data_IF_941704381808
#
_entry.id   IF_941704381808
#
_cell.length_a   1.000
_cell.length_b   1.000
_cell.length_c   1.000
_cell.angle_alpha   90.00
_cell.angle_beta   90.00
_cell.angle_gamma   90.00
#
_symmetry.space_group_name_H-M   'P 1'
#
loop_
_entity.id
_entity.type
_entity.pdbx_description
1 polymer ?
#
# COMPACT_ATOMS: atom_id res chain seq x y z
N UNK A 1 -1.62 -2.30 -26.99
CA UNK A 1 -0.48 -2.53 -26.51
C UNK A 1 -0.39 -3.47 -25.49
N UNK A 2 0.62 -4.62 -25.71
CA UNK A 2 0.22 -5.80 -25.00
C UNK A 2 1.31 -5.21 -23.62
N UNK A 3 0.45 -5.54 -22.76
CA UNK A 3 1.51 -5.06 -21.40
C UNK A 3 2.52 -6.02 -20.86
N UNK A 4 3.52 -5.48 -20.98
CA UNK A 4 5.25 -6.02 -21.00
C UNK A 4 5.59 -6.14 -19.30
N UNK A 5 4.77 -6.52 -18.66
CA UNK A 5 5.33 -6.35 -17.78
C UNK A 5 5.14 -7.84 -17.16
N UNK A 6 6.51 -8.55 -17.27
CA UNK A 6 6.81 -9.52 -17.00
C UNK A 6 7.02 -10.27 -15.57
N UNK A 7 7.06 -9.40 -14.72
CA UNK A 7 7.06 -9.72 -13.03
C UNK A 7 6.50 -9.02 -12.73
N UNK A 8 6.31 -9.31 -11.24
CA UNK A 8 6.05 -8.06 -10.44
C UNK A 8 6.91 -6.62 -9.97
N UNK A 9 8.17 -7.38 -9.95
CA UNK A 9 9.50 -6.17 -9.72
C UNK A 9 9.35 -5.40 -10.61
N UNK A 10 8.83 -5.01 -11.88
CA UNK A 10 8.84 -4.32 -13.28
C UNK A 10 8.11 -3.16 -12.64
N UNK A 11 6.80 -3.44 -11.77
CA UNK A 11 5.89 -2.26 -11.27
C UNK A 11 6.51 -1.50 -10.30
N UNK A 12 7.89 -1.89 -9.30
CA UNK A 12 8.17 -1.14 -8.18
C UNK A 12 8.91 -0.19 -8.47
N UNK A 13 9.34 0.30 -9.22
CA UNK A 13 10.65 1.55 -9.16
C UNK A 13 9.20 2.70 -9.90
N UNK A 14 8.34 2.77 -10.29
CA UNK A 14 7.33 3.47 -10.68
C UNK A 14 6.27 3.95 -9.79
N UNK A 15 6.00 2.35 -9.02
CA UNK A 15 5.03 2.54 -7.70
C UNK A 15 5.78 3.65 -6.38
N UNK A 16 7.33 3.30 -6.42
CA UNK A 16 8.43 4.18 -5.30
C UNK A 16 7.98 5.37 -5.99
N UNK A 17 8.52 5.62 -7.55
CA UNK A 17 8.08 7.34 -7.67
C UNK A 17 7.12 7.88 -7.71
N UNK A 18 6.21 7.20 -7.67
CA UNK A 18 4.65 7.92 -7.33
C UNK A 18 4.29 8.23 -5.73
N UNK A 19 4.95 7.10 -4.93
CA UNK A 19 4.15 6.78 -3.51
C UNK A 19 5.41 8.28 -2.72
N UNK A 20 6.70 8.22 -3.41
CA UNK A 20 7.46 9.31 -2.44
C UNK A 20 6.92 10.77 -3.32
N UNK A 21 6.50 11.00 -4.74
CA UNK A 21 5.70 12.07 -4.85
C UNK A 21 4.79 12.40 -3.91
N UNK A 22 3.90 11.48 -4.31
CA UNK A 22 2.47 11.58 -3.67
C UNK A 22 3.27 12.09 -1.74
N UNK A 23 3.77 11.32 -1.10
CA UNK A 23 4.24 11.51 0.20
C UNK A 23 5.22 13.18 0.82
N UNK A 24 5.87 13.57 -0.32
CA UNK A 24 6.49 14.45 -0.53
C UNK A 24 5.67 15.94 -0.63
N UNK A 25 4.20 15.51 -1.60
CA UNK A 25 3.54 16.46 -1.70
C UNK A 25 2.39 17.01 -0.62
N UNK A 26 2.52 15.59 -0.02
CA UNK A 26 1.18 15.64 1.52
C UNK A 26 2.15 16.55 2.72
N UNK A 27 3.30 15.90 2.69
CA UNK A 27 4.00 16.83 3.66
C UNK A 27 4.85 17.57 3.47
N UNK A 28 4.72 18.67 2.32
CA UNK A 28 5.64 19.55 1.84
C UNK A 28 5.58 20.83 2.90
N UNK A 29 4.93 21.35 3.60
CA UNK A 29 5.30 22.10 4.81
C UNK A 29 5.36 21.54 6.31
N UNK A 30 5.60 20.29 6.18
CA UNK A 30 5.76 19.81 8.01
C UNK A 30 7.28 19.07 7.81
N UNK A 31 7.56 19.50 9.11
CA UNK A 31 8.91 19.31 9.22
C UNK A 31 9.66 17.58 10.15
N UNK A 32 9.03 16.64 8.47
CA UNK A 32 9.17 15.40 8.83
C UNK A 32 10.49 15.21 7.78
N UNK A 33 10.83 13.47 7.66
CA UNK A 33 11.17 12.61 6.73
C UNK A 33 10.55 11.90 6.17
N UNK A 34 10.66 11.92 4.80
CA UNK A 34 9.78 10.81 3.98
C UNK A 34 10.94 9.99 3.34
N UNK A 35 10.46 8.79 3.50
CA UNK A 35 11.42 7.58 2.56
C UNK A 35 10.40 6.70 2.20
N UNK A 36 10.79 6.32 0.89
CA UNK A 36 10.26 5.14 0.33
C UNK A 36 10.91 4.33 -0.44
N UNK A 37 10.55 2.87 -0.30
CA UNK A 37 11.80 1.92 -0.68
C UNK A 37 10.90 0.62 -1.26
N UNK A 38 11.74 -0.24 -2.04
CA UNK A 38 11.42 -1.13 -2.41
C UNK A 38 11.83 -1.98 -1.29
N UNK A 39 10.78 -3.42 -0.51
CA UNK A 39 11.15 -3.53 0.05
C UNK A 39 10.54 -4.98 0.23
N UNK A 40 10.67 -5.49 -1.03
CA UNK A 40 10.01 -7.28 -0.69
C UNK A 40 11.20 -7.80 -0.79
N UNK A 41 10.99 -9.13 -0.12
CA UNK A 41 11.71 -9.95 0.43
C UNK A 41 12.51 -9.97 1.46
N UNK A 42 12.36 -8.59 1.96
CA UNK A 42 12.66 -8.14 3.62
C UNK A 42 11.75 -7.97 4.46
N UNK A 43 11.42 -8.51 5.90
CA UNK A 43 11.09 -8.22 6.55
C UNK A 43 10.67 -6.93 7.01
N UNK A 44 9.52 -6.49 7.12
CA UNK A 44 8.95 -5.06 7.92
C UNK A 44 9.95 -4.52 8.93
N UNK A 45 9.81 -5.04 10.13
CA UNK A 45 10.51 -5.41 11.52
C UNK A 45 11.52 -4.76 11.42
N UNK A 46 12.65 -5.25 10.30
CA UNK A 46 14.13 -5.14 9.85
C UNK A 46 13.81 -3.73 9.41
N UNK A 47 13.41 -3.55 8.19
CA UNK A 47 13.06 -2.02 7.85
C UNK A 47 13.06 -1.34 8.67
N UNK A 48 11.99 -1.30 9.61
CA UNK A 48 11.57 -0.56 10.46
C UNK A 48 12.61 0.02 11.45
N UNK A 49 13.47 -1.16 12.05
CA UNK A 49 14.31 -1.08 12.65
C UNK A 49 15.31 -0.07 12.01
N UNK A 50 15.96 -0.80 10.83
CA UNK A 50 16.54 0.34 10.62
C UNK A 50 16.36 1.58 10.10
N UNK A 51 15.25 1.89 9.70
CA UNK A 51 14.95 3.59 9.64
C UNK A 51 14.46 4.27 11.29
N UNK A 52 14.55 3.34 12.64
CA UNK A 52 14.60 4.12 13.89
C UNK A 52 13.43 4.29 13.96
N UNK A 53 12.23 3.63 13.40
CA UNK A 53 10.97 3.87 13.73
C UNK A 53 10.14 2.57 14.58
N UNK A 54 10.99 1.73 14.17
CA UNK A 54 10.21 0.40 15.10
C UNK A 54 9.55 0.29 16.43
N UNK A 55 9.82 1.48 17.35
CA UNK A 55 9.42 1.50 18.59
C UNK A 55 7.88 2.34 18.82
N UNK A 56 7.50 2.81 17.23
CA UNK A 56 6.24 2.82 17.11
C UNK A 56 5.31 1.56 16.40
N UNK A 57 6.02 0.80 15.95
CA UNK A 57 5.07 -0.64 15.79
C UNK A 57 5.76 -1.76 16.63
N UNK A 58 5.22 -1.68 17.60
CA UNK A 58 6.23 -2.88 18.44
C UNK A 58 5.19 -3.86 17.84
N UNK A 59 4.70 -4.08 17.80
CA UNK A 59 3.36 -5.16 17.36
C UNK A 59 3.69 -6.17 16.26
N UNK A 60 4.90 -5.46 15.39
CA UNK A 60 4.91 -6.04 13.53
C UNK A 60 6.33 -7.07 14.22
N UNK A 61 7.36 -7.00 15.34
CA UNK A 61 8.32 -7.96 15.30
C UNK A 61 7.97 -8.92 15.50
N UNK A 62 8.61 -9.88 14.77
CA UNK A 62 9.14 -11.39 14.56
C UNK A 62 7.87 -11.65 13.85
N UNK A 63 6.93 -10.97 13.22
CA UNK A 63 5.49 -11.37 12.39
C UNK A 63 5.93 -12.03 10.62
N UNK A 64 7.05 -11.30 10.41
CA UNK A 64 7.50 -11.46 8.87
C UNK A 64 6.92 -11.12 7.94
N UNK A 65 6.54 -10.05 8.08
CA UNK A 65 5.39 -9.42 6.81
C UNK A 65 6.31 -9.07 6.11
N UNK A 66 5.94 -9.23 4.85
CA UNK A 66 6.81 -8.67 3.70
C UNK A 66 5.81 -7.64 2.76
N UNK A 67 6.19 -6.87 2.39
CA UNK A 67 5.33 -5.48 1.56
C UNK A 67 6.41 -4.99 0.76
N UNK A 68 5.38 -5.30 -0.77
CA UNK A 68 6.05 -4.70 -1.72
C UNK A 68 6.79 -3.21 -1.51
N UNK A 69 6.36 -1.93 -1.49
CA UNK A 69 6.83 -0.91 -1.80
C UNK A 69 5.77 -0.22 0.00
N UNK A 70 7.26 0.23 0.76
CA UNK A 70 7.13 0.83 1.90
C UNK A 70 7.24 2.48 2.19
N UNK A 71 6.44 2.96 2.55
CA UNK A 71 6.47 4.42 2.75
C UNK A 71 6.64 4.85 4.21
N UNK A 72 7.46 5.81 4.25
CA UNK A 72 8.05 5.93 6.17
C UNK A 72 7.79 7.60 6.09
N UNK A 73 7.08 7.97 6.81
CA UNK A 73 7.23 9.10 7.53
C UNK A 73 7.25 9.53 8.80
N UNK A 74 8.45 10.00 8.88
CA UNK A 74 9.42 10.30 10.18
C UNK A 74 8.88 11.78 10.54
N UNK A 75 8.93 12.09 12.08
CA UNK A 75 8.92 13.21 12.85
C UNK A 75 9.82 13.02 14.13
N UNK A 76 9.97 13.50 14.81
CA UNK A 76 10.90 13.34 16.01
C UNK A 76 10.38 12.74 16.99
N UNK A 77 9.06 12.62 17.39
CA UNK A 77 8.18 11.81 17.98
C UNK A 77 7.73 10.72 17.67
N UNK A 78 7.39 10.73 16.36
CA UNK A 78 6.12 9.48 15.70
C UNK A 78 6.59 9.56 14.37
N UNK A 79 5.81 7.95 13.83
CA UNK A 79 6.08 7.66 12.52
C UNK A 79 4.81 7.19 11.70
N UNK A 80 4.60 7.14 11.01
CA UNK A 80 3.55 6.82 9.87
C UNK A 80 4.36 5.62 8.79
N UNK A 81 3.38 5.04 8.35
CA UNK A 81 3.80 3.76 7.52
C UNK A 81 2.70 3.79 6.12
N UNK A 82 3.07 3.63 5.70
CA UNK A 82 1.74 3.28 4.14
C UNK A 82 2.79 2.21 3.45
N UNK A 83 1.32 1.62 3.17
CA UNK A 83 1.93 -0.07 2.52
C UNK A 83 1.13 0.07 1.04
N UNK A 84 2.14 -0.35 0.10
CA UNK A 84 1.67 -0.90 -1.47
C UNK A 84 1.71 -2.17 -1.42
N UNK A 85 0.93 -2.60 -1.68
CA UNK A 85 1.04 -4.74 -2.66
C UNK A 85 0.91 -4.00 -3.65
N UNK A 86 1.84 -4.98 -4.43
CA UNK A 86 1.65 -4.76 -6.11
C UNK A 86 1.46 -6.06 -7.22
N UNK A 87 0.25 -6.26 -7.45
CA UNK A 87 0.27 -7.20 -8.82
C UNK A 87 0.14 -7.09 -9.89
N UNK A 88 0.51 -7.72 -10.60
CA UNK A 88 0.98 -7.78 -12.49
C UNK A 88 -0.96 -8.81 -12.93
N UNK A 89 -1.34 -9.61 -12.33
CA UNK A 89 -2.72 -10.32 -12.34
C UNK A 89 -3.90 -9.32 -12.04
N UNK A 90 -4.92 -9.86 -12.53
CA UNK A 90 -6.02 -9.31 -12.01
C UNK A 90 -6.68 -9.71 -11.01
N UNK A 91 -6.99 -8.90 -9.60
CA UNK A 91 -7.10 -9.08 -8.01
C UNK A 91 -8.13 -9.50 -8.32
N UNK A 92 -8.09 -10.36 -6.92
CA UNK A 92 -9.31 -11.77 -6.81
C UNK A 92 -8.97 -10.76 -4.65
N UNK A 93 -9.91 -12.39 -4.06
CA UNK A 93 -10.34 -12.08 -3.01
C UNK A 93 -9.15 -11.95 -1.72
N UNK A 94 -8.17 -13.16 -2.77
CA UNK A 94 -6.94 -13.91 -1.78
C UNK A 94 -5.95 -12.84 -1.30
N UNK A 95 -6.07 -11.40 -2.72
CA UNK A 95 -4.93 -10.63 -2.54
C UNK A 95 -5.16 -9.55 -1.89
N UNK A 96 -6.77 -9.53 -1.55
CA UNK A 96 -7.25 -8.65 -0.58
C UNK A 96 -7.39 -8.85 0.93
N UNK A 97 -7.52 -9.92 0.95
CA UNK A 97 -7.14 -10.83 2.74
C UNK A 97 -5.81 -10.57 2.66
N UNK A 98 -4.98 -10.49 2.11
CA UNK A 98 -3.24 -11.10 2.97
C UNK A 98 -3.21 -9.60 3.46
N UNK A 99 -3.72 -8.41 2.46
CA UNK A 99 -3.18 -6.85 3.04
C UNK A 99 -3.64 -6.32 4.02
N UNK A 100 -5.06 -7.08 3.78
CA UNK A 100 -5.98 -6.73 5.21
C UNK A 100 -5.60 -7.14 6.22
N UNK A 101 -4.87 -8.25 6.04
CA UNK A 101 -3.97 -8.85 8.03
C UNK A 101 -3.30 -7.81 8.12
N UNK A 102 -2.69 -7.87 6.63
CA UNK A 102 -0.94 -6.85 7.25
C UNK A 102 -1.78 -5.56 7.66
N UNK A 103 -2.83 -5.16 7.25
CA UNK A 103 -3.11 -3.55 7.62
C UNK A 103 -3.85 -3.62 9.27
N UNK A 104 -4.59 -4.48 9.54
CA UNK A 104 -5.05 -5.26 10.71
C UNK A 104 -3.74 -5.17 12.17
N UNK A 105 -2.81 -5.78 11.36
CA UNK A 105 -1.63 -6.10 12.65
C UNK A 105 -0.96 -4.82 12.34
N UNK A 106 -0.35 -3.57 11.18
CA UNK A 106 0.47 -2.73 11.55
C UNK A 106 -0.36 -1.38 11.58
N UNK A 107 -1.43 -1.31 11.13
CA UNK A 107 -2.41 -0.08 11.37
C UNK A 107 -1.58 0.76 10.70
N UNK A 108 -1.06 1.02 9.50
CA UNK A 108 -0.72 1.87 8.30
C UNK A 108 -1.52 3.11 8.07
N UNK A 109 -1.29 4.27 8.33
CA UNK A 109 -1.78 5.24 7.93
C UNK A 109 -2.38 5.36 6.58
N UNK A 110 -2.16 4.78 5.25
CA UNK A 110 -2.94 4.17 4.39
C UNK A 110 -2.24 3.37 3.59
N UNK A 111 -3.06 2.24 2.95
CA UNK A 111 -2.66 1.05 2.40
C UNK A 111 -3.65 1.03 1.15
N UNK A 112 -2.14 0.21 0.25
CA UNK A 112 -2.71 0.27 -1.50
C UNK A 112 -2.35 -1.13 -1.98
N UNK A 113 -3.84 -1.03 -3.11
CA UNK A 113 -3.66 -2.83 -3.48
C UNK A 113 -3.82 -2.39 -5.12
N UNK A 114 -2.72 -2.02 -5.67
CA UNK A 114 -2.35 -1.97 -7.19
C UNK A 114 -2.08 -2.88 -7.96
N UNK A 115 -2.55 -3.02 -9.00
CA UNK A 115 -2.53 -4.40 -9.82
C UNK A 115 -2.58 -3.67 -11.51
N UNK A 116 -1.51 -4.09 -12.44
CA UNK A 116 -1.59 -3.82 -13.19
C UNK A 116 -2.56 -5.08 -14.63
N UNK A 117 -3.23 -5.68 -13.86
CA UNK A 117 -3.92 -6.39 -14.34
C UNK A 117 -5.51 -6.46 -14.40
N UNK A 118 -5.61 -4.95 -13.52
CA UNK A 118 -6.90 -4.54 -12.97
C UNK A 118 -7.53 -5.30 -11.86
N UNK A 119 -9.22 -4.58 -11.64
CA UNK A 119 -9.39 -5.41 -10.44
C UNK A 119 -10.02 -7.15 -9.97
N UNK A 120 -10.09 -7.13 -11.32
CA UNK A 120 -10.41 -8.30 -11.58
C UNK A 120 -11.58 -8.87 -10.99
N UNK A 121 -12.05 -9.74 -10.18
CA UNK A 121 -13.19 -10.09 -9.10
C UNK A 121 -13.39 -9.33 -8.28
N UNK A 122 -12.88 -8.66 -7.70
CA UNK A 122 -12.80 -7.71 -6.65
C UNK A 122 -13.56 -6.60 -7.03
N UNK A 123 -13.90 -6.27 -8.50
CA UNK A 123 -14.50 -5.35 -8.73
C UNK A 123 -16.05 -5.70 -8.27
N UNK A 124 -16.44 -7.17 -9.15
CA UNK A 124 -17.83 -7.58 -8.30
C UNK A 124 -17.94 -7.62 -6.89
N UNK A 125 -17.01 -8.20 -6.22
CA UNK A 125 -17.74 -8.07 -4.60
C UNK A 125 -17.55 -6.09 -4.27
N UNK A 126 -16.28 -5.70 -4.52
CA UNK A 126 -16.60 -4.30 -3.82
C UNK A 126 -17.56 -3.40 -4.57
N UNK A 127 -18.31 -3.19 -6.05
CA UNK A 127 -18.91 -2.30 -6.40
C UNK A 127 -20.10 -2.99 -6.72
N UNK A 128 -20.59 -4.04 -6.94
CA UNK A 128 -22.21 -4.83 -7.82
C UNK A 128 -22.52 -5.64 -6.36
N UNK A 129 -22.05 -6.50 -5.27
CA UNK A 129 -22.82 -6.59 -3.75
C UNK A 129 -21.56 -5.57 -3.16
N UNK A 130 -21.68 -4.42 -3.28
CA UNK A 130 -21.87 -3.58 -2.53
C UNK A 130 -20.92 -3.56 -0.91
N UNK A 131 -19.74 -4.06 -1.15
CA UNK A 131 -18.86 -4.79 0.20
C UNK A 131 -17.09 -3.93 0.26
N UNK A 132 -17.35 -2.49 0.06
CA UNK A 132 -16.67 -1.84 0.67
C UNK A 132 -15.91 -1.84 2.08
N UNK A 133 -17.32 -2.10 3.09
CA UNK A 133 -16.68 -2.71 4.17
C UNK A 133 -15.38 -3.77 4.75
N UNK A 134 -15.50 -4.58 3.54
CA UNK A 134 -14.24 -5.34 3.75
C UNK A 134 -12.91 -4.79 3.49
N UNK A 135 -12.50 -3.34 2.83
CA UNK A 135 -11.85 -2.47 2.93
C UNK A 135 -11.01 -1.77 4.14
N UNK A 136 -12.28 -2.14 5.59
CA UNK A 136 -11.91 -1.72 6.27
C UNK A 136 -10.96 -2.14 7.33
N UNK A 137 -10.06 -1.10 7.77
CA UNK A 137 -9.32 -1.85 8.92
C UNK A 137 -9.29 -0.73 9.83
N UNK A 138 -8.13 -0.92 10.84
CA UNK A 138 -8.10 0.45 12.28
C UNK A 138 -9.45 0.19 13.44
N UNK A 139 -9.67 1.08 14.39
CA UNK A 139 -10.18 0.35 15.24
C UNK A 139 -11.41 2.39 15.85
N UNK A 140 -12.57 1.71 16.33
CA UNK A 140 -12.78 3.23 16.77
C UNK A 140 -13.29 3.86 15.93
N UNK A 141 -12.96 5.15 16.45
CA UNK A 141 -13.57 6.58 15.20
C UNK A 141 -12.61 6.79 14.37
N UNK A 142 -11.27 5.91 14.06
CA UNK A 142 -10.33 6.00 13.15
C UNK A 142 -10.25 4.49 11.97
N UNK A 143 -11.17 4.56 11.39
CA UNK A 143 -11.26 3.13 10.49
C UNK A 143 -11.07 3.74 8.86
N UNK A 144 -9.84 3.09 8.72
CA UNK A 144 -9.45 3.20 7.37
C UNK A 144 -9.98 2.39 6.73
N UNK A 145 -9.49 2.85 4.94
CA UNK A 145 -9.86 2.13 3.65
C UNK A 145 -8.74 1.58 3.27
N UNK A 146 -8.65 -0.10 3.12
CA UNK A 146 -7.71 0.17 2.21
C UNK A 146 -8.20 0.63 0.56
N UNK A 147 -7.49 1.21 -0.32
CA UNK A 147 -7.47 1.67 -1.86
C UNK A 147 -6.87 0.72 -2.58
N UNK A 148 -7.82 0.15 -3.19
CA UNK A 148 -7.80 -1.06 -4.62
C UNK A 148 -8.34 -0.30 -5.86
N UNK A 149 -7.18 -0.16 -6.65
CA UNK A 149 -7.32 0.27 -8.35
C UNK A 149 -6.34 -0.31 -9.00
N UNK A 150 -6.43 -0.58 -10.69
CA UNK A 150 -5.63 -0.43 -11.69
C UNK A 150 -4.25 0.34 -11.72
N UNK A 151 -3.13 -0.23 -11.40
CA UNK A 151 -1.83 0.75 -11.68
C UNK A 151 -2.06 0.61 -13.45
N UNK A 152 -1.80 2.06 -13.77
CA UNK A 152 -1.24 2.12 -15.38
C UNK A 152 0.18 2.36 -16.00
N UNK A 153 0.65 1.22 -16.02
CA UNK A 153 1.77 1.13 -16.74
C UNK A 153 2.57 2.36 -17.80
N UNK A 154 1.42 2.56 -18.24
CA UNK A 154 1.81 3.68 -19.37
C UNK A 154 2.01 5.49 -18.67
N UNK A 155 1.32 5.28 -17.48
CA UNK A 155 1.46 6.78 -16.88
C UNK A 155 2.16 6.38 -15.33
N UNK A 156 2.25 5.28 -15.35
CA UNK A 156 3.38 4.80 -14.01
C UNK A 156 2.50 5.62 -13.09
N UNK A 157 1.36 5.39 -12.38
CA UNK A 157 0.11 5.98 -11.62
C UNK A 157 -0.84 5.34 -11.59
N UNK A 158 -1.78 5.71 -10.52
CA UNK A 158 -2.99 4.82 -10.30
C UNK A 158 -4.25 5.03 -11.59
N UNK A 159 -4.75 4.83 -12.07
CA UNK A 159 -6.05 4.55 -12.56
C UNK A 159 -7.13 5.31 -11.85
N UNK A 160 -7.45 6.54 -11.95
CA UNK A 160 -8.29 6.98 -10.65
C UNK A 160 -9.67 6.90 -11.27
N UNK A 161 -10.34 6.57 -12.51
CA UNK A 161 -11.51 5.51 -12.66
C UNK A 161 -11.41 4.55 -12.16
N UNK A 162 -10.68 3.90 -11.88
CA UNK A 162 -10.48 2.03 -11.57
C UNK A 162 -10.49 2.28 -9.63
N UNK A 163 -10.20 2.98 -9.06
CA UNK A 163 -10.08 3.33 -7.46
C UNK A 163 -11.16 2.76 -6.61
N UNK A 164 -11.30 2.57 -5.60
CA UNK A 164 -12.14 2.02 -4.91
C UNK A 164 -11.78 2.01 -3.34
N UNK A 165 -12.43 2.87 -2.21
CA UNK A 165 -13.07 3.60 -2.63
C UNK A 165 -13.00 4.84 -3.59
N UNK A 166 -13.71 5.52 -3.85
CA UNK A 166 -13.87 6.95 -4.91
C UNK A 166 -13.42 7.99 -4.30
N UNK A 167 -12.18 8.75 -4.45
CA UNK A 167 -11.84 10.06 -3.46
C UNK A 167 -12.85 10.87 -3.43
#
# INVERSE_FOLDING_TARGET
MANNVKSEFDLYPGMCTWLKTYLKDKFKNKKCEVFVLDCHSVYLDSILDKYDVIQYYPQVVGLKIEIDVLGIVKWKDRAEIYLVEAKKTALNLQNLGQLLIYCKLCNPEEAYLLSSGGLGSLKKVLNNLNREDLLDYGSGKRIKKIKVARWDITKDGIDNHSIVPKI
#
